data_IF_143783631464
#
_entry.id   IF_143783631464
#
_cell.length_a   1.000
_cell.length_b   1.000
_cell.length_c   1.000
_cell.angle_alpha   90.00
_cell.angle_beta   90.00
_cell.angle_gamma   90.00
#
_symmetry.space_group_name_H-M   'P 1'
#
loop_
_entity.id
_entity.type
_entity.pdbx_description
1 polymer ?
#
# COMPACT_ATOMS: atom_id res chain seq x y z
N UNK A 1 -14.59 9.70 6.53
CA UNK A 1 -13.18 8.86 6.18
C UNK A 1 -14.48 8.29 4.91
N UNK A 2 -14.14 8.60 4.08
CA UNK A 2 -14.42 7.45 2.54
C UNK A 2 -14.16 6.06 3.24
N UNK A 3 -15.20 5.49 3.22
CA UNK A 3 -15.16 4.31 3.52
C UNK A 3 -15.15 3.12 1.93
N UNK A 4 -15.15 2.17 1.58
CA UNK A 4 -15.13 0.97 0.40
C UNK A 4 -16.49 0.52 1.03
N UNK A 5 -17.52 0.84 1.03
CA UNK A 5 -19.10 0.62 1.26
C UNK A 5 -20.05 0.94 -0.03
N UNK A 6 -19.30 1.40 -0.69
CA UNK A 6 -20.65 1.41 -1.96
C UNK A 6 -21.23 0.26 -2.28
N UNK A 7 -22.13 0.05 -2.79
CA UNK A 7 -22.77 -1.35 -3.80
C UNK A 7 -22.63 -0.57 -5.07
N UNK A 8 -22.34 -1.28 -6.24
CA UNK A 8 -22.60 -0.79 -7.39
C UNK A 8 -23.74 -1.96 -7.87
N UNK A 9 -23.89 -1.02 -8.60
CA UNK A 9 -25.57 -1.45 -9.75
C UNK A 9 -25.10 -2.51 -10.88
N UNK A 10 -23.66 -2.60 -11.40
CA UNK A 10 -23.22 -3.51 -12.54
C UNK A 10 -21.64 -2.89 -12.34
N UNK A 11 -21.17 -4.09 -13.29
CA UNK A 11 -19.59 -4.24 -13.40
C UNK A 11 -18.80 -3.24 -13.91
N UNK A 12 -19.36 -1.98 -15.03
CA UNK A 12 -19.01 -1.11 -15.25
C UNK A 12 -19.24 0.19 -13.95
N UNK A 13 -19.30 0.15 -13.83
CA UNK A 13 -20.14 1.19 -12.34
C UNK A 13 -18.48 0.98 -11.80
N UNK A 14 -18.38 -0.09 -11.39
CA UNK A 14 -17.32 -0.67 -10.36
C UNK A 14 -16.24 -0.49 -11.01
N UNK A 15 -15.96 -1.01 -12.39
CA UNK A 15 -14.36 -0.43 -13.29
C UNK A 15 -14.65 0.97 -13.07
N UNK A 16 -15.09 1.83 -13.45
CA UNK A 16 -15.53 3.55 -13.40
C UNK A 16 -14.78 3.88 -12.16
N UNK A 17 -15.32 3.41 -11.11
CA UNK A 17 -15.16 3.98 -9.89
C UNK A 17 -13.59 3.88 -9.68
N UNK A 18 -13.02 2.42 -9.93
CA UNK A 18 -12.05 1.76 -9.30
C UNK A 18 -10.48 2.76 -10.22
N UNK A 19 -10.90 2.92 -11.40
CA UNK A 19 -10.47 3.61 -12.46
C UNK A 19 -10.25 5.02 -12.20
N UNK A 20 -11.28 6.27 -11.72
CA UNK A 20 -11.42 6.99 -10.75
C UNK A 20 -10.15 7.44 -9.69
N UNK A 21 -10.27 6.18 -8.67
CA UNK A 21 -9.46 6.48 -7.49
C UNK A 21 -8.00 6.03 -7.85
N UNK A 22 -7.66 5.26 -8.83
CA UNK A 22 -6.44 5.32 -9.53
C UNK A 22 -5.84 6.71 -10.65
N UNK A 23 -6.89 6.95 -11.14
CA UNK A 23 -6.58 8.49 -11.97
C UNK A 23 -6.19 9.80 -10.34
N UNK A 24 -6.73 9.94 -10.26
CA UNK A 24 -7.08 10.65 -8.64
C UNK A 24 -5.67 10.84 -8.28
N UNK A 25 -5.36 9.59 -7.52
CA UNK A 25 -4.14 9.10 -7.04
C UNK A 25 -2.88 9.74 -7.89
N UNK A 26 -2.51 9.53 -9.05
CA UNK A 26 -1.65 9.61 -10.23
C UNK A 26 -1.92 11.07 -10.30
N UNK A 27 -3.06 11.34 -10.45
CA UNK A 27 -2.94 13.37 -10.14
C UNK A 27 -2.30 13.40 -9.30
N UNK A 28 -2.48 13.67 -7.76
CA UNK A 28 -2.18 14.08 -6.65
C UNK A 28 -0.92 13.62 -6.10
N UNK A 29 0.13 12.60 -6.82
CA UNK A 29 1.30 12.28 -6.99
C UNK A 29 1.82 13.67 -8.10
N UNK A 30 0.92 13.62 -9.14
CA UNK A 30 2.30 14.64 -10.45
C UNK A 30 1.99 15.85 -9.52
N UNK A 31 0.71 16.81 -8.97
CA UNK A 31 0.77 17.86 -8.48
C UNK A 31 1.46 18.36 -7.32
N UNK A 32 1.55 17.47 -6.55
CA UNK A 32 2.45 17.43 -5.03
C UNK A 32 3.92 17.36 -5.72
N UNK A 33 4.16 16.82 -6.30
CA UNK A 33 5.65 16.51 -7.36
C UNK A 33 6.01 18.07 -7.52
N UNK A 34 5.15 18.51 -8.10
CA UNK A 34 5.32 20.30 -9.07
C UNK A 34 5.58 20.62 -7.65
N UNK A 35 4.39 21.28 -6.97
CA UNK A 35 4.64 21.94 -5.78
C UNK A 35 6.11 21.68 -5.04
N UNK A 36 6.08 20.78 -4.27
CA UNK A 36 7.16 20.59 -3.08
C UNK A 36 8.27 20.05 -3.59
N UNK A 37 8.40 19.32 -5.26
CA UNK A 37 9.73 19.17 -5.64
C UNK A 37 10.16 17.64 -5.26
N UNK A 38 11.24 17.12 -4.71
CA UNK A 38 11.64 15.93 -4.72
C UNK A 38 11.58 15.98 -3.26
N UNK A 39 11.54 14.36 -2.60
CA UNK A 39 11.58 14.08 -1.14
C UNK A 39 12.93 14.04 -0.51
N UNK A 40 13.03 15.07 0.13
CA UNK A 40 14.07 14.50 0.72
C UNK A 40 14.48 13.88 2.26
N UNK A 41 15.68 13.40 2.11
CA UNK A 41 15.82 12.52 3.68
C UNK A 41 15.48 12.99 5.03
N UNK A 42 14.53 12.82 5.86
CA UNK A 42 14.49 13.81 7.10
C UNK A 42 15.64 12.88 8.02
N UNK A 43 16.72 13.77 7.84
CA UNK A 43 17.75 13.69 8.30
C UNK A 43 18.01 13.98 9.76
N UNK A 44 16.74 14.31 10.17
CA UNK A 44 16.50 14.85 11.85
C UNK A 44 15.98 14.32 12.73
N UNK A 45 14.60 12.99 12.23
CA UNK A 45 14.09 12.06 12.53
C UNK A 45 14.81 11.36 13.24
N UNK A 46 14.49 11.06 14.42
CA UNK A 46 14.87 9.42 15.15
C UNK A 46 14.30 8.64 14.63
N UNK A 47 14.86 7.81 13.93
CA UNK A 47 14.31 6.04 13.64
C UNK A 47 13.78 5.66 14.93
N UNK A 48 14.37 5.29 15.81
CA UNK A 48 14.03 4.95 17.18
C UNK A 48 12.95 5.39 18.02
N UNK A 49 12.18 6.96 17.50
CA UNK A 49 11.03 7.23 18.23
C UNK A 49 10.02 6.66 17.14
N UNK A 50 10.56 6.61 15.77
CA UNK A 50 9.30 6.03 15.00
C UNK A 50 8.68 4.43 15.29
N UNK A 51 10.02 3.57 15.35
CA UNK A 51 9.86 2.22 15.89
C UNK A 51 9.47 2.23 17.25
N UNK A 52 9.39 2.95 18.45
CA UNK A 52 8.84 2.77 19.71
C UNK A 52 7.27 3.18 19.66
N UNK A 53 6.78 3.66 18.68
CA UNK A 53 5.59 4.23 18.94
C UNK A 53 4.68 3.22 18.43
N UNK A 54 5.06 1.70 17.77
CA UNK A 54 4.73 1.01 17.33
C UNK A 54 5.29 -0.36 18.16
N UNK A 55 5.58 -0.09 19.39
CA UNK A 55 6.60 -1.56 20.14
C UNK A 55 7.76 -2.26 19.11
N UNK A 56 7.95 -1.94 18.42
CA UNK A 56 9.17 -2.70 17.24
C UNK A 56 8.06 -3.64 16.12
N UNK A 57 6.66 -2.67 15.91
CA UNK A 57 5.74 -3.69 14.85
C UNK A 57 5.30 -2.79 13.80
N UNK A 58 5.51 -4.03 12.79
CA UNK A 58 4.80 -3.23 11.45
C UNK A 58 3.25 -2.42 11.83
N UNK A 59 2.86 -1.21 11.73
CA UNK A 59 1.94 -0.80 11.10
C UNK A 59 0.46 -1.54 11.00
N UNK A 60 1.03 -2.12 9.15
CA UNK A 60 0.75 -2.27 8.42
C UNK A 60 0.22 -3.51 8.44
N UNK A 61 1.17 -4.72 9.21
CA UNK A 61 0.81 -5.85 9.19
C UNK A 61 0.36 -6.57 10.76
N UNK A 62 1.23 -5.93 11.51
CA UNK A 62 1.09 -6.09 12.92
C UNK A 62 2.54 -7.12 13.37
N UNK A 63 3.55 -7.45 12.15
CA UNK A 63 4.08 -8.02 12.39
C UNK A 63 5.50 -7.81 13.05
N UNK A 64 6.71 -7.80 13.91
CA UNK A 64 7.98 -7.73 14.63
C UNK A 64 8.65 -7.41 13.77
N UNK A 65 9.15 -6.53 13.73
CA UNK A 65 10.78 -5.81 13.12
C UNK A 65 11.58 -6.19 13.88
N UNK A 66 11.99 -7.32 13.66
CA UNK A 66 13.56 -7.80 13.99
C UNK A 66 14.69 -6.72 14.02
N UNK A 67 15.46 -6.63 14.92
CA UNK A 67 17.30 -5.72 15.16
C UNK A 67 17.68 -6.04 14.11
N UNK A 68 17.66 -6.91 13.25
CA UNK A 68 18.14 -6.31 11.97
C UNK A 68 17.49 -6.44 10.82
N UNK A 69 16.30 -6.43 11.07
CA UNK A 69 15.19 -6.25 9.93
C UNK A 69 15.38 -4.90 9.19
N UNK A 70 15.17 -4.96 7.72
CA UNK A 70 15.40 -3.71 7.24
C UNK A 70 13.99 -2.93 7.10
N UNK A 71 13.48 -1.84 7.68
CA UNK A 71 11.97 -0.83 7.76
C UNK A 71 12.26 0.29 7.36
N UNK A 72 10.93 0.83 7.42
CA UNK A 72 11.14 2.18 6.38
C UNK A 72 10.12 2.96 7.22
N UNK A 73 10.59 4.39 7.50
CA UNK A 73 9.69 5.39 8.02
C UNK A 73 7.86 5.13 7.14
N UNK A 74 7.10 4.82 7.42
CA UNK A 74 6.30 5.11 6.53
C UNK A 74 5.12 5.92 6.86
N UNK A 75 4.64 7.15 6.00
CA UNK A 75 3.69 7.93 6.26
C UNK A 75 2.17 7.72 6.54
N UNK A 76 1.71 8.42 7.21
CA UNK A 76 0.48 8.06 7.94
C UNK A 76 -0.34 8.40 6.55
N UNK A 77 -0.66 9.66 6.53
CA UNK A 77 -0.89 10.31 5.46
C UNK A 77 0.69 10.40 4.35
N UNK A 78 0.14 9.75 2.94
CA UNK A 78 1.50 9.83 2.31
C UNK A 78 1.80 11.15 1.69
N UNK A 79 3.21 11.61 1.67
CA UNK A 79 3.97 12.60 0.88
C UNK A 79 2.94 13.05 -0.20
N UNK A 80 2.77 11.92 -1.14
CA UNK A 80 2.14 12.01 -2.29
C UNK A 80 0.56 12.94 -2.61
N UNK A 81 0.11 12.90 -1.12
CA UNK A 81 -1.02 13.26 -0.71
C UNK A 81 -1.08 14.59 -0.03
N UNK A 82 0.71 15.08 0.38
CA UNK A 82 0.58 16.36 0.88
C UNK A 82 0.51 16.11 2.81
N UNK A 83 1.21 15.06 2.84
CA UNK A 83 1.57 14.43 3.80
C UNK A 83 3.44 15.57 4.44
N UNK A 84 2.71 15.70 5.60
CA UNK A 84 4.14 16.57 6.25
C UNK A 84 5.08 15.19 6.56
N UNK A 85 6.46 15.75 6.68
CA UNK A 85 7.78 14.87 7.38
C UNK A 85 7.63 15.34 8.47
N UNK A 86 6.80 15.33 9.41
CA UNK A 86 6.92 15.50 10.66
C UNK A 86 6.92 13.74 11.75
N UNK A 87 7.40 13.84 12.56
CA UNK A 87 7.51 12.24 13.61
C UNK A 87 6.00 12.08 13.83
N UNK A 88 5.05 12.96 14.06
CA UNK A 88 3.55 12.31 14.77
C UNK A 88 3.37 11.61 13.11
N UNK A 89 3.44 12.07 12.02
CA UNK A 89 3.59 11.30 10.66
C UNK A 89 4.19 10.48 10.01
N UNK A 90 4.97 9.63 10.84
CA UNK A 90 5.35 8.14 10.56
C UNK A 90 5.15 7.41 11.49
N UNK A 91 5.26 6.02 10.87
CA UNK A 91 4.99 4.86 11.58
C UNK A 91 6.04 3.74 10.88
N UNK A 92 6.68 3.01 11.88
CA UNK A 92 7.64 1.71 11.12
C UNK A 92 6.98 0.56 10.44
N UNK A 93 6.67 0.49 8.97
CA UNK A 93 6.76 -0.38 8.41
C UNK A 93 7.78 -1.51 7.50
N UNK A 94 7.28 -2.72 7.81
CA UNK A 94 8.48 -3.55 6.80
C UNK A 94 8.66 -2.72 5.29
N UNK A 95 9.28 -2.99 4.69
CA UNK A 95 10.41 -2.59 3.31
C UNK A 95 9.19 -2.90 2.25
N UNK A 96 8.76 -4.46 2.38
CA UNK A 96 7.85 -5.56 1.90
C UNK A 96 6.28 -4.44 1.82
N UNK A 97 5.63 -4.80 3.20
CA UNK A 97 4.09 -4.12 3.36
C UNK A 97 4.09 -2.49 3.34
N UNK A 98 5.15 -1.43 3.00
CA UNK A 98 5.19 -0.63 2.52
C UNK A 98 4.87 -0.27 1.30
N UNK A 99 5.89 -0.60 0.51
CA UNK A 99 5.65 -0.89 -0.89
C UNK A 99 4.33 -1.65 -1.41
N UNK A 100 3.91 -2.38 -0.69
CA UNK A 100 2.45 -3.08 -1.06
C UNK A 100 1.16 -1.70 -0.59
N UNK A 101 1.59 -1.34 0.44
CA UNK A 101 0.54 -0.16 0.98
C UNK A 101 0.52 0.80 0.39
N UNK A 102 1.70 1.34 -0.23
CA UNK A 102 2.07 2.41 -1.67
C UNK A 102 1.26 3.88 -1.36
N UNK A 103 0.79 5.28 -1.93
CA UNK A 103 0.32 5.96 -1.92
C UNK A 103 -1.24 5.89 -2.07
N UNK A 104 -1.80 4.48 -1.71
CA UNK A 104 -3.19 4.59 -1.85
C UNK A 104 -4.03 5.37 -0.51
N UNK A 105 -5.50 5.89 -1.09
CA UNK A 105 -6.20 6.44 -0.53
C UNK A 105 -6.91 5.68 0.53
N UNK A 106 -7.57 5.84 1.72
CA UNK A 106 -7.41 4.96 2.57
C UNK A 106 -8.81 4.12 1.71
N UNK A 107 -9.86 4.87 0.97
CA UNK A 107 -10.86 4.03 0.12
C UNK A 107 -10.50 3.34 -1.16
N UNK A 108 -9.36 3.47 -1.53
CA UNK A 108 -8.24 2.97 -2.46
C UNK A 108 -7.74 1.23 -1.85
N UNK A 109 -7.43 1.77 -0.79
CA UNK A 109 -6.36 0.48 0.37
C UNK A 109 -7.73 -0.34 0.76
N UNK A 110 -8.86 0.42 1.04
CA UNK A 110 -9.58 -0.98 1.75
C UNK A 110 -10.33 -1.33 0.61
N UNK A 111 -10.29 -0.98 -0.52
CA UNK A 111 -10.97 -1.92 -1.93
C UNK A 111 -9.76 -2.96 -2.31
N UNK A 112 -8.74 -2.84 -2.14
CA UNK A 112 -7.72 -3.58 -2.53
C UNK A 112 -7.77 -4.79 -1.31
N UNK A 113 -8.30 -4.16 0.20
CA UNK A 113 -8.23 -5.42 1.10
C UNK A 113 -9.53 -6.27 0.42
N UNK A 114 -10.43 -5.79 0.34
CA UNK A 114 -11.49 -6.36 0.04
C UNK A 114 -11.36 -7.51 -1.34
N UNK A 115 -11.04 -6.94 -2.21
CA UNK A 115 -10.75 -7.91 -3.36
C UNK A 115 -9.77 -8.95 -3.13
N UNK A 116 -8.78 -8.62 -2.47
CA UNK A 116 -7.78 -9.58 -1.67
C UNK A 116 -8.16 -10.81 -1.08
N UNK A 117 -9.31 -10.57 -0.37
CA UNK A 117 -9.82 -11.47 0.75
C UNK A 117 -10.74 -12.28 0.11
N UNK A 118 -11.46 -11.30 -0.93
CA UNK A 118 -12.67 -12.40 -2.40
C UNK A 118 -11.98 -13.39 -3.06
N UNK A 119 -10.34 -12.41 -3.43
CA UNK A 119 -9.71 -13.29 -4.40
C UNK A 119 -9.34 -14.69 -3.71
N UNK A 120 -8.57 -14.56 -2.68
CA UNK A 120 -7.97 -15.04 -1.72
C UNK A 120 -8.84 -16.64 -1.49
N UNK A 121 -9.88 -16.21 -1.09
CA UNK A 121 -11.03 -17.22 -0.91
C UNK A 121 -11.78 -18.21 -1.87
N UNK A 122 -11.71 -17.33 -2.99
CA UNK A 122 -12.43 -17.90 -4.58
C UNK A 122 -10.70 -19.34 -4.57
N UNK A 123 -9.81 -18.95 -5.11
CA UNK A 123 -8.86 -20.32 -4.64
C UNK A 123 -8.73 -20.96 -4.32
N UNK A 124 -9.38 -20.87 -2.75
CA UNK A 124 -9.46 -22.01 -1.59
C UNK A 124 -10.45 -23.04 -2.43
N UNK A 125 -11.49 -22.43 -2.47
CA UNK A 125 -12.42 -22.60 -2.83
C UNK A 125 -12.26 -23.70 -4.59
N UNK A 126 -11.36 -23.59 -5.02
CA UNK A 126 -10.73 -23.88 -6.22
C UNK A 126 -11.65 -23.60 -7.71
N UNK A 127 -12.50 -22.47 -7.28
CA UNK A 127 -13.11 -21.71 -8.40
C UNK A 127 -12.29 -21.57 -9.97
N UNK A 128 -12.55 -21.70 -11.13
CA UNK A 128 -11.54 -22.69 -12.33
C UNK A 128 -11.46 -20.89 -12.67
N UNK A 129 -11.79 -19.82 -12.51
CA UNK A 129 -11.44 -18.44 -12.92
C UNK A 129 -10.74 -17.86 -12.23
N UNK A 130 -10.90 -18.11 -10.98
CA UNK A 130 -9.37 -17.81 -9.62
C UNK A 130 -8.09 -18.51 -10.02
N UNK A 131 -8.18 -20.16 -10.07
CA UNK A 131 -7.35 -21.09 -10.61
C UNK A 131 -6.36 -20.20 -11.77
N UNK A 132 -6.98 -19.83 -12.32
CA UNK A 132 -6.60 -19.22 -13.94
C UNK A 132 -5.86 -17.94 -13.40
N UNK A 133 -6.39 -17.07 -12.63
CA UNK A 133 -5.62 -15.62 -12.47
C UNK A 133 -4.56 -16.26 -11.13
N UNK A 134 -5.12 -16.53 -10.63
CA UNK A 134 -3.35 -17.27 -9.42
C UNK A 134 -2.12 -17.91 -9.89
N UNK A 135 -2.66 -18.75 -11.59
CA UNK A 135 -1.53 -18.85 -11.55
C UNK A 135 -0.62 -17.72 -12.81
N UNK A 136 -1.55 -16.96 -13.15
CA UNK A 136 -0.85 -15.81 -13.81
C UNK A 136 -0.56 -14.80 -12.72
N UNK A 137 -0.83 -15.06 -11.32
CA UNK A 137 -0.40 -14.07 -10.53
C UNK A 137 1.43 -15.01 -10.18
N UNK A 138 1.12 -15.82 -10.07
CA UNK A 138 2.13 -16.71 -9.70
C UNK A 138 3.46 -16.66 -10.40
N UNK A 139 2.94 -16.31 -11.66
CA UNK A 139 4.32 -16.34 -12.81
C UNK A 139 4.49 -14.91 -12.62
N UNK A 140 3.85 -13.85 -12.00
CA UNK A 140 4.04 -12.26 -11.83
C UNK A 140 4.94 -12.31 -10.98
N UNK A 141 4.92 -13.44 -10.08
CA UNK A 141 6.07 -12.87 -7.93
C UNK A 141 6.96 -13.34 -9.10
N UNK A 142 7.39 -14.70 -9.54
CA UNK A 142 8.53 -15.46 -9.84
C UNK A 142 9.09 -14.08 -10.95
N UNK A 143 8.26 -13.66 -11.61
CA UNK A 143 9.08 -12.45 -12.07
C UNK A 143 9.41 -10.88 -11.83
N UNK A 144 8.74 -10.63 -10.53
CA UNK A 144 8.98 -10.06 -9.86
C UNK A 144 10.16 -10.65 -8.91
N UNK A 145 10.28 -11.61 -8.43
CA UNK A 145 11.38 -11.70 -7.43
C UNK A 145 12.94 -11.88 -7.93
N UNK A 146 12.80 -12.55 -9.22
CA UNK A 146 14.01 -12.54 -9.95
C UNK A 146 14.68 -11.55 -10.44
N UNK A 147 14.00 -10.23 -10.76
CA UNK A 147 14.67 -8.83 -10.74
C UNK A 147 15.10 -7.99 -9.24
N UNK A 148 14.85 -8.93 -8.57
CA UNK A 148 15.09 -8.32 -6.81
C UNK A 148 16.42 -8.93 -6.84
N UNK A 149 16.81 -10.51 -7.22
CA UNK A 149 17.93 -10.98 -7.06
C UNK A 149 19.15 -10.96 -7.96
N UNK A 150 18.57 -10.15 -8.99
CA UNK A 150 20.13 -9.26 -9.72
C UNK A 150 20.39 -7.80 -8.97
#
# INVERSE_FOLDING_TARGET
MTRADTIFENLEKFIKHISRLRKKRRGSVVEIRKIRGPRKSPNHISRQSILEKTDGRCHVCGGLIAPDDKWQADHIFAYAHGGNDSLANYLAAHTYCNNYRRSFSAEEFQWVLKLGVWFRTQIEKKNHLALELADKFMKHEIRRDSRRRK
#
